data_IF_509070755480
#
_entry.id   IF_509070755480
#
_cell.length_a   1.000
_cell.length_b   1.000
_cell.length_c   1.000
_cell.angle_alpha   90.00
_cell.angle_beta   90.00
_cell.angle_gamma   90.00
#
_symmetry.space_group_name_H-M   'P 1'
#
loop_
_entity.id
_entity.type
_entity.pdbx_description
1 polymer ?
#
# COMPACT_ATOMS: atom_id res chain seq x y z
N UNK A 1 12.32 5.47 28.35
CA UNK A 1 11.38 5.91 28.06
C UNK A 1 11.43 7.04 27.15
N UNK A 2 11.14 6.72 25.93
CA UNK A 2 11.77 7.49 24.51
C UNK A 2 10.20 7.42 23.68
N UNK A 3 10.00 8.81 23.90
CA UNK A 3 8.98 9.75 23.97
C UNK A 3 8.77 9.38 22.59
N UNK A 4 7.89 8.97 21.83
CA UNK A 4 7.27 9.12 20.08
C UNK A 4 6.69 10.26 20.03
N UNK A 5 7.62 11.57 20.14
CA UNK A 5 6.52 12.52 19.32
C UNK A 5 5.22 12.00 18.20
N UNK A 6 4.93 12.78 18.27
CA UNK A 6 3.45 12.72 17.28
C UNK A 6 4.14 13.53 15.80
N UNK A 7 4.00 12.67 14.82
CA UNK A 7 4.58 13.18 13.89
C UNK A 7 3.32 13.65 12.87
N UNK A 8 2.83 14.88 13.08
CA UNK A 8 2.37 15.59 12.13
C UNK A 8 2.33 14.94 11.09
N UNK A 9 1.24 14.25 10.35
CA UNK A 9 1.58 14.17 8.99
C UNK A 9 0.98 15.43 8.26
N UNK A 10 1.89 15.60 7.49
CA UNK A 10 2.07 17.08 6.58
C UNK A 10 1.31 16.64 5.31
N UNK A 11 0.22 17.55 5.77
CA UNK A 11 -1.39 17.93 4.57
C UNK A 11 -2.00 17.26 4.04
N UNK A 12 -2.03 16.21 4.87
CA UNK A 12 -3.30 14.79 4.00
C UNK A 12 -4.38 16.30 3.75
N UNK A 13 -4.98 15.94 2.76
CA UNK A 13 -6.15 16.49 2.30
C UNK A 13 -7.23 15.56 2.77
N UNK A 14 -7.29 14.84 3.28
CA UNK A 14 -7.88 13.50 4.02
C UNK A 14 -8.48 13.37 5.80
N UNK A 15 -9.08 13.90 6.05
CA UNK A 15 -9.17 14.44 7.61
C UNK A 15 -9.85 12.94 8.00
N UNK A 16 -9.86 11.90 9.35
CA UNK A 16 -10.52 11.18 9.77
C UNK A 16 -11.73 11.87 10.08
N UNK A 17 -12.97 10.87 10.37
CA UNK A 17 -14.28 11.53 10.64
C UNK A 17 -14.18 10.30 11.66
N UNK A 18 -14.03 11.10 13.15
CA UNK A 18 -14.22 11.15 14.59
C UNK A 18 -13.03 9.52 14.58
N UNK A 19 -12.09 9.89 14.22
CA UNK A 19 -10.65 9.05 13.96
C UNK A 19 -10.94 8.01 13.44
N UNK A 20 -12.08 7.91 12.80
CA UNK A 20 -12.40 6.31 11.54
C UNK A 20 -11.32 6.90 10.25
N UNK A 21 -10.40 6.32 9.99
CA UNK A 21 -9.66 6.45 8.64
C UNK A 21 -10.22 5.70 7.70
N UNK A 22 -10.27 4.13 7.62
CA UNK A 22 -11.09 3.01 6.36
C UNK A 22 -12.22 3.00 7.22
N UNK A 23 -13.08 2.61 6.52
CA UNK A 23 -14.15 1.89 6.63
C UNK A 23 -14.38 1.00 5.46
N UNK A 24 -15.17 -0.09 5.28
CA UNK A 24 -15.44 -1.53 4.49
C UNK A 24 -17.19 -2.05 5.25
N UNK A 25 -17.64 -1.53 4.11
CA UNK A 25 -19.19 -1.92 4.58
C UNK A 25 -20.10 -3.30 3.31
N UNK A 26 -20.40 -3.95 4.28
CA UNK A 26 -21.01 -5.05 3.41
C UNK A 26 -20.12 -5.26 1.48
N UNK A 27 -19.15 -5.50 1.82
CA UNK A 27 -18.66 -5.69 0.52
C UNK A 27 -18.48 -6.72 -0.09
N UNK A 28 -19.13 -7.11 -1.52
CA UNK A 28 -19.01 -7.88 -2.16
C UNK A 28 -17.73 -7.60 -3.60
N UNK A 29 -17.44 -9.05 -3.81
CA UNK A 29 -16.55 -9.33 -5.10
C UNK A 29 -16.86 -10.64 -6.09
N UNK A 30 -16.96 -10.24 -6.69
CA UNK A 30 -17.72 -11.06 -7.92
C UNK A 30 -15.74 -11.66 -9.11
N UNK A 31 -16.11 -12.58 -9.28
CA UNK A 31 -15.11 -12.85 -10.91
C UNK A 31 -15.87 -13.55 -11.77
N UNK A 32 -16.26 -13.05 -12.79
CA UNK A 32 -17.20 -13.59 -14.09
C UNK A 32 -16.16 -13.66 -15.11
N UNK A 33 -16.08 -15.07 -15.09
CA UNK A 33 -15.58 -16.23 -16.04
C UNK A 33 -15.80 -16.57 -16.98
N UNK A 34 -15.39 -17.74 -18.28
CA UNK A 34 -16.64 -18.07 -19.49
C UNK A 34 -17.07 -19.08 -18.34
N UNK A 35 -16.19 -19.84 -17.70
CA UNK A 35 -16.77 -21.12 -16.87
C UNK A 35 -17.92 -20.55 -15.75
N UNK A 36 -18.36 -19.27 -15.51
CA UNK A 36 -19.09 -18.87 -14.45
C UNK A 36 -18.94 -18.00 -13.30
N UNK A 37 -19.57 -17.60 -12.76
CA UNK A 37 -19.33 -16.08 -11.80
C UNK A 37 -18.96 -17.02 -10.29
N UNK A 38 -17.76 -16.53 -9.72
CA UNK A 38 -16.98 -17.06 -8.47
C UNK A 38 -17.33 -15.93 -7.55
N UNK A 39 -17.77 -16.01 -6.13
CA UNK A 39 -17.92 -14.78 -5.20
C UNK A 39 -16.76 -15.06 -4.39
N UNK A 40 -15.85 -14.18 -4.07
CA UNK A 40 -14.54 -14.20 -4.11
C UNK A 40 -14.65 -13.76 -2.27
N UNK A 41 -15.77 -12.50 -2.43
CA UNK A 41 -16.18 -11.52 -1.17
C UNK A 41 -17.59 -12.19 -0.85
N UNK A 42 -17.90 -12.36 0.00
CA UNK A 42 -19.25 -12.17 0.57
C UNK A 42 -20.04 -11.04 1.93
N UNK A 43 -20.44 -10.14 1.47
CA UNK A 43 -20.47 -9.58 2.44
C UNK A 43 -19.64 -8.73 4.05
N UNK A 44 -18.52 -8.79 3.70
CA UNK A 44 -17.21 -8.03 4.47
C UNK A 44 -17.63 -7.11 5.41
N UNK A 45 -17.57 -6.35 6.32
CA UNK A 45 -17.59 -5.30 6.86
C UNK A 45 -16.68 -5.21 8.38
N UNK A 46 -16.02 -4.06 8.21
CA UNK A 46 -14.96 -3.69 9.62
C UNK A 46 -14.31 -2.04 8.79
N UNK A 47 -14.32 -1.91 10.54
CA UNK A 47 -13.65 -0.69 10.62
C UNK A 47 -11.81 -0.29 10.98
N UNK A 48 -11.38 0.38 10.62
CA UNK A 48 -10.11 0.93 11.12
C UNK A 48 -9.94 2.23 11.62
N UNK A 49 -9.26 2.53 12.67
CA UNK A 49 -9.33 3.62 13.06
C UNK A 49 -7.90 4.48 13.42
N UNK A 50 -7.28 5.60 13.24
CA UNK A 50 -6.10 6.16 13.99
C UNK A 50 -5.58 5.66 15.22
N UNK A 51 -4.35 5.22 14.63
CA UNK A 51 -3.42 4.03 15.45
C UNK A 51 -3.54 2.60 15.88
N UNK A 52 -4.96 2.10 15.32
CA UNK A 52 -4.97 0.85 15.43
C UNK A 52 -4.31 0.17 14.62
N UNK A 53 -4.31 -1.32 15.12
CA UNK A 53 -3.98 -2.10 14.21
C UNK A 53 -4.71 -3.33 13.76
N UNK A 54 -5.43 -3.82 12.65
CA UNK A 54 -6.39 -4.94 12.23
C UNK A 54 -5.96 -5.85 11.57
N UNK A 55 -5.93 -6.89 12.38
CA UNK A 55 -5.34 -8.46 11.70
C UNK A 55 -7.10 -9.06 11.04
N UNK A 56 -7.11 -8.92 9.60
CA UNK A 56 -7.83 -9.98 8.82
C UNK A 56 -7.27 -11.54 8.86
N UNK A 57 -7.66 -12.82 9.63
CA UNK A 57 -7.95 -13.49 9.51
C UNK A 57 -8.58 -14.51 8.98
N UNK A 58 -7.79 -15.69 8.20
CA UNK A 58 -8.62 -16.84 7.60
C UNK A 58 -7.80 -17.76 6.41
N UNK A 59 -8.45 -18.94 6.08
CA UNK A 59 -7.76 -19.33 5.16
C UNK A 59 -7.09 -19.08 3.60
N UNK A 60 -5.94 -20.15 3.37
CA UNK A 60 -5.75 -19.34 1.67
C UNK A 60 -7.19 -20.02 0.84
N UNK A 61 -7.35 -19.00 0.21
CA UNK A 61 -8.66 -18.44 -1.11
C UNK A 61 -10.11 -17.95 -0.21
N UNK A 62 -10.06 -17.89 1.02
CA UNK A 62 -10.90 -16.99 1.75
C UNK A 62 -11.09 -15.51 1.52
N UNK A 63 -10.31 -14.70 0.10
CA UNK A 63 -10.71 -13.44 -0.56
C UNK A 63 -10.01 -12.47 0.60
N UNK A 64 -8.87 -12.46 1.27
CA UNK A 64 -8.22 -11.87 1.68
C UNK A 64 -7.17 -10.65 1.00
N UNK A 65 -6.57 -11.06 0.29
CA UNK A 65 -5.64 -10.96 -0.79
C UNK A 65 -6.47 -9.77 -1.47
N UNK A 66 -7.53 -10.26 -1.90
CA UNK A 66 -8.93 -9.32 -2.78
C UNK A 66 -9.43 -8.39 -2.07
N UNK A 67 -9.74 -8.12 -1.02
CA UNK A 67 -10.22 -7.43 0.06
C UNK A 67 -9.41 -6.50 -0.06
N UNK A 68 -7.51 -6.62 0.12
CA UNK A 68 -6.42 -5.69 -0.05
C UNK A 68 -6.35 -4.86 -1.14
N UNK A 69 -6.79 -5.44 -1.98
CA UNK A 69 -6.77 -5.02 -3.74
C UNK A 69 -7.95 -4.19 -3.88
N UNK A 70 -8.87 -4.78 -3.28
CA UNK A 70 -10.25 -4.18 -3.41
C UNK A 70 -10.14 -2.49 -2.69
N UNK A 71 -9.48 -2.62 -1.71
CA UNK A 71 -8.98 -1.24 -0.81
C UNK A 71 -8.41 -0.05 -1.67
N UNK A 72 -7.33 -0.83 -2.54
CA UNK A 72 -6.15 -0.15 -3.10
C UNK A 72 -6.42 0.42 -4.59
N UNK A 73 -7.61 -0.39 -4.71
CA UNK A 73 -8.20 -0.13 -6.23
C UNK A 73 -7.65 -0.59 -7.48
N UNK A 74 -6.75 -1.92 -6.80
CA UNK A 74 -5.88 -2.51 -8.42
C UNK A 74 -6.90 -3.99 -8.54
N UNK A 75 -7.89 -4.04 -8.21
CA UNK A 75 -8.38 -5.52 -9.17
C UNK A 75 -8.60 -4.82 -10.42
N UNK A 76 -7.75 -6.32 -11.25
CA UNK A 76 -8.59 -6.11 -12.25
C UNK A 76 -9.87 -6.33 -12.67
N UNK A 77 -10.50 -5.53 -13.35
CA UNK A 77 -11.90 -5.16 -13.99
C UNK A 77 -11.62 -4.71 -15.31
N UNK A 78 -12.93 -5.74 -15.92
CA UNK A 78 -12.95 -6.84 -15.92
C UNK A 78 -11.61 -7.97 -15.76
N UNK A 79 -11.70 -9.34 -14.77
CA UNK A 79 -12.63 -9.69 -14.79
C UNK A 79 -13.55 -9.78 -13.43
N UNK A 80 -13.12 -9.15 -12.33
CA UNK A 80 -13.68 -9.03 -11.40
C UNK A 80 -14.45 -7.76 -11.53
N UNK A 81 -16.06 -7.51 -10.66
CA UNK A 81 -17.00 -6.83 -10.34
C UNK A 81 -17.00 -6.46 -9.16
N UNK A 82 -17.68 -6.08 -8.38
CA UNK A 82 -18.40 -5.01 -7.20
C UNK A 82 -19.62 -4.68 -6.99
N UNK A 83 -20.39 -5.81 -7.47
CA UNK A 83 -21.68 -5.63 -7.24
C UNK A 83 -22.25 -4.89 -6.08
N UNK A 84 -21.67 -4.82 -4.96
CA UNK A 84 -22.38 -3.76 -3.86
C UNK A 84 -21.28 -3.76 -2.61
N UNK A 85 -21.66 -3.01 -1.85
CA UNK A 85 -20.94 -2.72 -0.69
C UNK A 85 -20.32 -1.03 -0.58
N UNK A 86 -19.52 -0.78 0.57
CA UNK A 86 -18.68 0.94 0.13
C UNK A 86 -17.24 0.37 1.14
N UNK A 87 -16.33 1.15 0.31
CA UNK A 87 -14.74 1.11 1.45
C UNK A 87 -14.46 2.67 0.89
N UNK A 88 -14.70 3.43 2.09
CA UNK A 88 -14.60 4.92 2.46
C UNK A 88 -13.05 5.03 3.36
N UNK A 89 -12.19 5.65 2.95
CA UNK A 89 -11.24 6.62 3.34
C UNK A 89 -12.00 7.99 3.59
N UNK A 90 -11.58 8.19 4.93
CA UNK A 90 -11.57 9.23 5.70
C UNK A 90 -13.27 9.91 5.36
N UNK A 91 -14.17 9.12 4.89
CA UNK A 91 -15.80 9.41 4.83
C UNK A 91 -15.89 9.27 3.44
N UNK A 92 -15.19 9.54 2.53
CA UNK A 92 -14.91 9.40 1.13
C UNK A 92 -15.03 7.65 0.42
N UNK A 93 -15.90 7.61 -0.25
CA UNK A 93 -16.00 6.34 -1.01
C UNK A 93 -15.05 6.06 -1.86
N UNK A 94 -14.29 5.23 -2.18
CA UNK A 94 -12.78 5.12 -2.93
C UNK A 94 -13.55 4.42 -4.54
N UNK A 95 -14.67 3.33 -4.37
CA UNK A 95 -15.51 3.17 -5.21
C UNK A 95 -16.21 3.83 -6.34
N UNK A 96 -16.64 5.43 -5.74
CA UNK A 96 -17.49 5.93 -6.70
C UNK A 96 -16.38 7.30 -6.53
N UNK A 97 -15.14 7.13 -5.97
CA UNK A 97 -14.59 8.03 -6.82
C UNK A 97 -13.49 8.22 -7.81
N UNK A 98 -13.55 9.47 -8.56
CA UNK A 98 -12.74 9.46 -9.89
C UNK A 98 -11.44 9.09 -9.89
N UNK A 99 -10.81 8.50 -10.85
CA UNK A 99 -9.41 7.36 -10.64
C UNK A 99 -8.52 8.17 -10.40
N UNK A 100 -8.87 9.22 -11.05
CA UNK A 100 -7.66 10.40 -11.33
C UNK A 100 -7.21 11.07 -9.66
N UNK A 101 -8.80 11.00 -8.84
CA UNK A 101 -8.11 11.22 -7.48
C UNK A 101 -7.90 9.87 -6.58
N UNK A 102 -8.62 9.34 -6.37
CA UNK A 102 -7.85 7.71 -6.40
C UNK A 102 -7.01 7.26 -6.15
N UNK A 103 -6.45 7.64 -7.85
CA UNK A 103 -4.46 7.49 -7.63
C UNK A 103 -3.86 8.27 -6.95
N UNK A 104 -4.15 9.26 -6.66
CA UNK A 104 -3.65 10.74 -5.56
C UNK A 104 -3.27 9.77 -4.00
N UNK A 105 -4.82 8.89 -3.68
CA UNK A 105 -4.63 8.03 -2.50
C UNK A 105 -3.74 7.34 -2.35
N UNK A 106 -2.79 6.36 -3.34
CA UNK A 106 -2.35 5.54 -3.63
C UNK A 106 -0.62 6.09 -3.39
N UNK A 107 -0.55 5.22 -2.42
CA UNK A 107 1.23 5.59 -1.42
C UNK A 107 0.91 6.74 -0.72
N UNK A 108 0.34 8.05 -0.82
CA UNK A 108 0.82 9.29 -0.01
C UNK A 108 -0.39 8.55 1.26
N UNK A 109 -1.66 8.01 1.56
CA UNK A 109 -2.52 7.69 2.03
C UNK A 109 -2.91 6.78 2.44
N UNK A 110 -2.74 5.68 1.51
CA UNK A 110 -2.92 4.15 1.68
C UNK A 110 -1.82 3.79 1.06
N UNK A 111 -1.20 2.51 1.50
CA UNK A 111 0.13 2.18 0.92
C UNK A 111 -0.40 0.28 1.39
N UNK A 112 0.29 -0.19 0.40
CA UNK A 112 0.53 -1.44 0.70
C UNK A 112 1.85 -2.65 0.45
N UNK A 113 1.85 -3.45 0.94
CA UNK A 113 3.05 -4.59 0.91
C UNK A 113 2.70 -6.01 0.70
N UNK A 114 3.42 -5.89 -0.65
CA UNK A 114 2.62 -7.37 -1.02
C UNK A 114 3.09 -8.65 -0.90
N UNK A 115 2.94 -9.51 -0.81
CA UNK A 115 2.78 -10.95 -0.40
C UNK A 115 4.63 -11.06 -1.36
N UNK A 116 4.39 -11.18 -2.37
CA UNK A 116 5.52 -11.28 -3.02
C UNK A 116 6.76 -10.48 -3.54
N UNK A 117 7.78 -10.32 -3.02
CA UNK A 117 9.03 -8.99 -2.91
C UNK A 117 9.37 -9.20 -4.57
N UNK A 118 9.35 -10.11 -4.70
CA UNK A 118 10.07 -10.25 -6.37
C UNK A 118 9.26 -9.60 -7.08
N UNK A 119 7.41 -9.87 -7.59
CA UNK A 119 6.85 -9.33 -8.32
C UNK A 119 6.63 -7.52 -8.60
N UNK A 120 6.88 -7.05 -7.14
CA UNK A 120 6.68 -5.80 -6.35
C UNK A 120 7.82 -4.94 -7.09
N UNK A 121 9.22 -5.53 -7.45
CA UNK A 121 10.46 -4.78 -7.65
C UNK A 121 10.66 -4.70 -9.25
N UNK A 122 10.95 -3.98 -9.73
CA UNK A 122 11.17 -3.84 -10.99
C UNK A 122 12.26 -3.96 -11.22
N UNK A 123 12.98 -5.34 -12.02
CA UNK A 123 14.17 -5.66 -11.77
C UNK A 123 15.00 -4.58 -12.68
N UNK A 124 14.73 -3.79 -13.47
CA UNK A 124 15.68 -3.08 -14.56
C UNK A 124 15.90 -2.26 -14.00
N UNK A 125 15.32 -1.49 -12.79
CA UNK A 125 15.41 -0.73 -12.33
C UNK A 125 16.32 -0.39 -11.28
N UNK A 126 17.75 0.13 -10.50
CA UNK A 126 18.15 0.19 -9.15
C UNK A 126 16.84 0.38 -8.04
N UNK A 127 17.13 -0.26 -7.09
CA UNK A 127 16.31 -0.31 -6.18
C UNK A 127 16.08 1.26 -5.17
N UNK A 128 17.42 1.97 -5.18
CA UNK A 128 17.23 3.59 -4.84
C UNK A 128 16.54 4.28 -5.53
N UNK A 129 16.28 3.88 -6.83
CA UNK A 129 15.66 5.05 -7.43
C UNK A 129 14.23 4.46 -7.52
N UNK A 130 13.41 3.14 -7.80
CA UNK A 130 12.15 3.21 -7.41
C UNK A 130 11.79 3.53 -5.96
N UNK A 131 12.86 3.42 -4.48
CA UNK A 131 12.02 4.11 -3.75
C UNK A 131 12.24 5.71 -3.70
N UNK A 132 13.44 6.48 -4.66
CA UNK A 132 13.27 7.68 -5.04
C UNK A 132 11.98 8.46 -5.84
N UNK A 133 11.66 7.65 -7.15
CA UNK A 133 10.84 8.15 -7.43
C UNK A 133 9.12 8.12 -6.35
N UNK A 134 9.42 7.93 -5.52
CA UNK A 134 7.97 7.94 -4.79
C UNK A 134 8.13 9.56 -4.43
N UNK A 135 9.06 9.74 -3.73
CA UNK A 135 9.30 11.04 -3.39
C UNK A 135 9.31 12.42 -4.52
N UNK A 136 9.71 11.82 -5.87
CA UNK A 136 9.88 12.59 -7.04
C UNK A 136 8.35 12.33 -7.55
N UNK A 137 8.05 11.74 -7.44
CA UNK A 137 6.16 11.71 -8.39
C UNK A 137 5.42 12.38 -7.28
N UNK A 138 5.41 11.85 -6.02
CA UNK A 138 4.38 12.34 -4.76
C UNK A 138 4.61 13.74 -3.82
N UNK A 139 5.94 14.42 -3.70
CA UNK A 139 6.28 14.92 -3.10
C UNK A 139 7.21 16.67 -4.52
N UNK A 140 7.11 16.19 -5.38
CA UNK A 140 7.85 16.94 -6.16
C UNK A 140 9.45 17.19 -5.77
N UNK A 141 10.45 16.49 -4.87
CA UNK A 141 11.67 16.12 -4.74
C UNK A 141 12.69 15.91 -5.82
N UNK A 142 13.57 16.86 -6.17
CA UNK A 142 14.36 16.95 -6.87
C UNK A 142 15.27 15.23 -6.79
N UNK A 143 15.99 15.26 -7.83
CA UNK A 143 16.69 13.57 -8.15
C UNK A 143 17.57 13.50 -6.98
N UNK A 144 18.74 14.34 -6.00
CA UNK A 144 19.33 14.28 -4.78
C UNK A 144 18.80 13.95 -3.86
N UNK A 145 17.79 15.08 -3.50
CA UNK A 145 17.12 14.43 -2.61
C UNK A 145 16.31 13.24 -2.28
N UNK A 146 16.00 13.25 -3.03
CA UNK A 146 14.74 12.01 -2.96
C UNK A 146 16.08 10.82 -3.16
N UNK A 147 17.27 10.78 -3.79
CA UNK A 147 18.12 9.97 -3.65
C UNK A 147 18.61 9.63 -2.23
N UNK A 148 18.76 10.60 -1.99
CA UNK A 148 19.09 10.67 0.44
C UNK A 148 17.91 10.38 0.56
N UNK A 149 17.01 10.32 0.57
CA UNK A 149 15.75 9.62 1.23
C UNK A 149 15.16 8.76 1.40
N UNK A 150 15.72 7.87 -0.36
CA UNK A 150 15.66 6.51 -0.31
C UNK A 150 16.44 5.80 0.25
N UNK A 151 18.06 6.29 0.58
CA UNK A 151 18.98 5.84 1.32
C UNK A 151 18.87 5.77 2.97
N UNK A 152 18.32 6.82 3.19
CA UNK A 152 17.62 6.66 4.62
C UNK A 152 16.66 5.61 5.36
N UNK A 153 16.05 5.87 4.05
CA UNK A 153 14.80 4.81 4.03
C UNK A 153 15.17 2.77 3.98
N UNK A 154 16.58 2.57 3.39
CA UNK A 154 17.33 1.73 2.80
C UNK A 154 18.15 1.39 4.33
N UNK A 155 18.69 2.18 4.65
CA UNK A 155 18.88 2.53 6.26
C UNK A 155 17.90 2.03 7.12
N UNK A 156 16.65 2.26 7.40
CA UNK A 156 15.48 2.59 8.34
C UNK A 156 15.36 1.02 8.45
N UNK A 157 15.32 0.35 7.31
CA UNK A 157 15.19 -1.48 6.88
C UNK A 157 15.94 -2.22 7.02
N UNK A 158 16.93 -1.49 8.15
CA UNK A 158 18.36 -1.94 7.76
C UNK A 158 18.99 -2.79 6.66
N UNK A 159 18.76 -2.31 5.84
CA UNK A 159 20.05 -3.01 4.18
C UNK A 159 21.59 -2.35 5.32
N UNK A 160 22.29 -3.24 5.21
CA UNK A 160 23.99 -2.70 5.04
C UNK A 160 24.13 -2.36 4.32
N UNK A 161 25.29 -1.26 4.62
CA UNK A 161 26.04 -0.28 3.45
C UNK A 161 24.85 0.48 2.35
N UNK A 162 24.04 0.90 2.75
CA UNK A 162 22.57 1.38 1.97
C UNK A 162 23.23 2.10 1.13
N UNK A 163 23.98 2.98 1.32
CA UNK A 163 24.64 4.18 0.49
C UNK A 163 25.58 4.03 -1.08
N UNK A 164 26.15 2.52 -0.72
CA UNK A 164 26.78 2.25 -1.88
C UNK A 164 25.94 1.17 -2.73
N UNK A 165 24.66 0.97 -1.91
CA UNK A 165 24.03 -0.57 -2.47
C UNK A 165 22.84 0.33 -3.44
N UNK A 166 22.92 1.60 -2.97
CA UNK A 166 21.14 2.13 -3.19
C UNK A 166 21.00 2.08 -5.07
N UNK A 167 22.69 1.76 -5.51
CA UNK A 167 22.18 2.05 -7.29
C UNK A 167 21.91 0.07 -7.50
N UNK A 168 22.46 -0.61 -6.69
CA UNK A 168 22.32 -1.88 -7.01
C UNK A 168 20.81 -2.15 -7.41
N UNK A 169 20.63 -3.20 -8.18
CA UNK A 169 19.65 -3.83 -8.51
C UNK A 169 18.75 -5.00 -7.94
N UNK A 170 17.30 -5.50 -8.04
CA UNK A 170 16.36 -6.25 -6.96
C UNK A 170 17.38 -7.65 -6.75
N UNK A 171 17.95 -8.35 -8.08
CA UNK A 171 18.26 -9.57 -8.18
C UNK A 171 19.77 -9.73 -7.38
N UNK A 172 20.30 -8.53 -7.42
CA UNK A 172 21.74 -8.81 -6.36
C UNK A 172 21.28 -8.41 -4.54
N UNK A 173 20.28 -8.56 -4.72
CA UNK A 173 19.68 -8.79 -3.07
C UNK A 173 18.79 -9.95 -2.56
N UNK A 174 19.85 -10.50 -1.63
CA UNK A 174 19.06 -11.84 -0.67
C UNK A 174 17.37 -11.51 -0.80
N UNK A 175 16.70 -12.33 -0.48
CA UNK A 175 14.60 -12.51 -0.80
C UNK A 175 14.93 -11.63 0.41
N UNK A 176 15.20 -12.11 1.70
CA UNK A 176 14.91 -11.22 2.92
C UNK A 176 15.42 -9.66 2.61
N UNK A 177 16.33 -9.52 2.31
CA UNK A 177 16.60 -7.60 2.19
C UNK A 177 15.79 -7.27 1.04
N UNK A 178 15.25 -8.19 -0.69
CA UNK A 178 14.32 -7.49 -1.13
C UNK A 178 13.01 -7.17 -0.82
N UNK A 179 12.66 -7.77 0.67
CA UNK A 179 10.90 -7.82 1.52
C UNK A 179 11.28 -6.60 2.50
N UNK A 180 12.61 -6.64 3.02
CA UNK A 180 12.66 -5.00 3.66
C UNK A 180 12.94 -3.40 2.41
N UNK A 181 13.22 -3.80 1.37
CA UNK A 181 13.18 -2.67 0.32
C UNK A 181 12.01 -2.33 -0.22
N UNK A 182 11.15 -3.77 -0.30
CA UNK A 182 9.89 -3.12 -0.44
C UNK A 182 8.74 -2.57 0.65
N UNK A 183 9.25 -2.98 1.80
CA UNK A 183 8.88 -2.27 3.06
C UNK A 183 9.30 -0.95 2.60
N UNK A 184 10.20 -1.03 2.88
CA UNK A 184 11.08 0.88 2.50
C UNK A 184 10.26 1.36 1.36
N UNK A 185 9.92 0.74 0.37
CA UNK A 185 9.09 1.40 -0.94
C UNK A 185 7.19 2.45 -0.45
N UNK A 186 6.91 0.60 0.31
CA UNK A 186 5.75 0.91 0.61
C UNK A 186 5.31 1.95 2.16
N UNK A 187 6.59 1.87 2.42
CA UNK A 187 6.62 3.33 4.15
C UNK A 187 7.09 4.39 3.45
N UNK A 188 7.56 4.79 1.92
CA UNK A 188 8.35 6.17 1.77
C UNK A 188 7.38 6.91 1.86
N UNK A 189 6.43 7.51 2.06
CA UNK A 189 5.38 8.45 1.95
C UNK A 189 4.87 8.52 3.27
N UNK A 190 5.15 7.91 3.87
CA UNK A 190 4.56 7.87 5.75
C UNK A 190 2.73 7.70 5.35
N UNK A 191 2.53 6.53 4.72
CA UNK A 191 1.00 6.72 4.52
C UNK A 191 0.19 6.25 6.06
N UNK A 192 -1.40 6.89 5.78
CA UNK A 192 -1.90 6.61 6.98
C UNK A 192 -2.37 5.09 7.42
N UNK A 193 -3.25 4.84 5.88
CA UNK A 193 -2.96 3.39 5.93
C UNK A 193 -2.06 2.24 5.62
N UNK A 194 -1.38 1.34 6.09
CA UNK A 194 -0.77 0.51 5.67
C UNK A 194 -1.06 -1.36 6.08
N UNK A 195 -1.38 -1.52 4.68
CA UNK A 195 -2.15 -2.92 4.03
C UNK A 195 -0.80 -3.66 3.74
N UNK A 196 -0.41 -5.36 4.54
CA UNK A 196 0.58 -5.68 5.02
C UNK A 196 0.01 -7.10 4.29
N UNK A 197 0.41 -7.86 3.62
CA UNK A 197 -0.29 -8.99 3.07
C UNK A 197 1.25 -9.69 3.08
N UNK A 198 0.84 -11.14 4.55
CA UNK A 198 1.79 -11.94 4.79
C UNK A 198 3.62 -11.40 5.06
N UNK A 199 3.79 -10.43 5.92
CA UNK A 199 5.18 -9.70 5.52
C UNK A 199 6.13 -10.56 6.20
#
# INVERSE_FOLDING_TARGET
>A
MTTIQDTQTAGSEYQPVDGLLLEVEDLFVEFHTPDGVATAINGVSFELRQGESLAILGESGSGKSVTAQAIMGILDMPPAVIPSGHIRYCGQDLLTMPEEQRRKTRGPEISMIFQDALSSLNPVFPVGWQIAEMFRVHRGLNKSDALEKAIGLMERVSIPAARERVKAYPHQFPGSMRQRIMIAKAIALDPAVLNAEEP
#
